data_IF_711115103827
#
_entry.id   IF_711115103827
#
_cell.length_a   1.000
_cell.length_b   1.000
_cell.length_c   1.000
_cell.angle_alpha   90.00
_cell.angle_beta   90.00
_cell.angle_gamma   90.00
#
_symmetry.space_group_name_H-M   'P 1'
#
loop_
_entity.id
_entity.type
_entity.pdbx_description
1 polymer ?
#
# COMPACT_ATOMS: atom_id res chain seq x y z
N UNK A 1 -0.70 27.70 -9.88
CA UNK A 1 0.05 27.36 -8.84
C UNK A 1 0.68 26.24 -8.93
N UNK A 2 -0.35 24.89 -8.52
CA UNK A 2 -0.07 23.94 -8.37
C UNK A 2 0.50 22.80 -9.59
N UNK A 3 0.30 23.27 -10.65
CA UNK A 3 0.59 22.45 -12.14
C UNK A 3 2.08 22.87 -11.80
N UNK A 4 2.27 24.03 -11.76
CA UNK A 4 4.17 24.42 -11.50
C UNK A 4 5.02 23.52 -10.60
N UNK A 5 4.45 23.46 -9.60
CA UNK A 5 5.12 22.43 -8.41
C UNK A 5 4.82 20.87 -8.78
N UNK A 6 3.74 20.76 -9.26
CA UNK A 6 4.03 19.25 -9.68
C UNK A 6 5.16 19.00 -10.98
N UNK A 7 4.79 19.83 -11.61
CA UNK A 7 6.29 19.82 -12.78
C UNK A 7 7.77 19.80 -12.16
N UNK A 8 7.95 20.90 -11.41
CA UNK A 8 9.19 21.08 -10.74
C UNK A 8 9.75 20.86 -9.23
N UNK A 9 8.39 20.43 -8.66
CA UNK A 9 8.86 20.32 -7.28
C UNK A 9 7.96 18.73 -7.01
N UNK A 10 7.82 17.64 -7.64
CA UNK A 10 7.02 16.47 -7.74
C UNK A 10 6.83 15.83 -5.71
N UNK A 11 8.28 16.10 -5.79
CA UNK A 11 8.67 15.51 -4.13
C UNK A 11 7.95 16.27 -3.08
N UNK A 12 8.48 17.45 -2.92
CA UNK A 12 7.69 18.30 -1.94
C UNK A 12 6.20 18.66 -2.42
N UNK A 13 5.89 18.33 -3.73
CA UNK A 13 4.37 18.82 -3.55
C UNK A 13 3.85 17.20 -3.27
N UNK A 14 4.38 16.29 -3.33
CA UNK A 14 3.92 14.56 -2.70
C UNK A 14 3.61 15.01 -1.57
N UNK A 15 4.80 15.19 -0.65
CA UNK A 15 5.06 15.76 1.14
C UNK A 15 3.44 16.40 1.80
N UNK A 16 3.90 17.14 0.89
CA UNK A 16 2.72 18.30 1.38
C UNK A 16 1.18 17.40 1.12
N UNK A 17 0.75 17.08 -0.28
CA UNK A 17 -0.50 16.36 -0.38
C UNK A 17 -0.61 15.47 0.88
N UNK A 18 0.61 14.45 1.13
CA UNK A 18 0.66 13.11 1.96
C UNK A 18 0.42 13.59 3.25
N UNK A 19 1.13 14.75 3.76
CA UNK A 19 0.76 15.45 5.23
C UNK A 19 -0.05 16.41 5.40
N UNK A 20 -1.17 16.42 4.32
CA UNK A 20 -2.54 17.29 4.55
C UNK A 20 -4.13 16.50 4.22
N UNK A 21 -3.39 14.87 4.41
CA UNK A 21 -4.50 14.03 4.04
C UNK A 21 -5.72 13.95 5.72
N UNK A 22 -6.89 13.99 5.37
CA UNK A 22 -7.70 13.64 4.19
C UNK A 22 -8.01 15.15 3.12
N UNK A 23 -7.95 14.31 1.92
CA UNK A 23 -8.37 15.49 1.08
C UNK A 23 -9.28 15.11 0.14
N UNK A 24 -10.22 14.34 0.55
CA UNK A 24 -11.74 13.89 -0.29
C UNK A 24 -11.53 12.88 -1.73
N UNK A 25 -10.63 13.42 -2.33
CA UNK A 25 -10.75 12.69 -3.56
C UNK A 25 -9.63 11.39 -4.11
N UNK A 26 -7.62 11.46 -3.44
CA UNK A 26 -7.25 10.54 -4.21
C UNK A 26 -7.13 9.61 -2.69
N UNK A 27 -6.73 8.52 -2.73
CA UNK A 27 -6.02 7.53 -1.74
C UNK A 27 -4.43 7.76 -1.81
N UNK A 28 -3.81 7.69 -0.55
CA UNK A 28 -2.51 8.57 -1.26
C UNK A 28 -1.37 7.25 -1.31
N UNK A 29 -2.47 6.37 -1.15
CA UNK A 29 -1.59 4.54 -2.42
C UNK A 29 -1.72 5.19 -3.81
N UNK A 30 -2.77 6.15 -4.36
CA UNK A 30 -2.88 6.43 -5.89
C UNK A 30 -1.69 7.61 -5.81
N UNK A 31 -1.53 8.49 -4.87
CA UNK A 31 -0.69 9.95 -4.95
C UNK A 31 0.77 9.08 -5.02
N UNK A 32 1.02 8.09 -4.33
CA UNK A 32 2.38 7.88 -4.21
C UNK A 32 2.29 6.98 -5.68
N UNK A 33 1.71 5.63 -6.70
CA UNK A 33 1.94 5.87 -7.61
C UNK A 33 1.77 6.35 -8.73
N UNK A 34 1.12 7.16 -8.78
CA UNK A 34 1.31 8.70 -9.86
C UNK A 34 2.47 9.25 -9.91
N UNK A 35 3.19 9.75 -8.61
CA UNK A 35 3.93 10.31 -8.65
C UNK A 35 5.39 8.90 -8.91
N UNK A 36 5.23 7.85 -8.44
CA UNK A 36 6.50 6.76 -8.97
C UNK A 36 6.02 6.38 -10.21
N UNK A 37 4.78 6.75 -11.31
CA UNK A 37 4.98 6.85 -12.61
C UNK A 37 5.62 8.11 -13.44
N UNK A 38 5.55 9.25 -12.52
CA UNK A 38 6.09 10.16 -13.13
C UNK A 38 7.91 10.18 -12.44
N UNK A 39 8.22 9.29 -12.11
CA UNK A 39 9.74 8.76 -12.02
C UNK A 39 10.04 9.23 -10.29
N UNK A 40 9.25 9.78 -9.97
CA UNK A 40 9.40 9.87 -8.66
C UNK A 40 9.99 8.50 -7.37
N UNK A 41 11.31 8.51 -7.25
CA UNK A 41 11.77 7.19 -6.06
C UNK A 41 10.78 7.44 -4.95
N UNK A 42 9.67 6.93 -4.46
CA UNK A 42 9.49 6.90 -2.99
C UNK A 42 9.75 5.56 -1.69
N UNK A 43 10.46 6.00 -0.60
CA UNK A 43 10.87 4.85 0.28
C UNK A 43 10.35 4.84 1.02
N UNK A 44 10.22 3.73 1.59
CA UNK A 44 9.30 2.80 2.67
C UNK A 44 9.49 3.84 3.97
N UNK A 45 8.62 3.62 5.05
CA UNK A 45 8.63 4.51 6.45
C UNK A 45 9.77 3.67 7.16
N UNK A 46 10.64 3.96 7.73
CA UNK A 46 11.91 3.13 8.50
C UNK A 46 12.16 4.30 9.99
N UNK A 47 11.91 3.28 10.90
CA UNK A 47 12.38 3.94 12.39
C UNK A 47 13.68 5.11 12.83
N UNK A 48 14.82 4.73 11.54
CA UNK A 48 16.29 4.71 11.38
C UNK A 48 16.03 6.39 10.87
N UNK A 49 15.06 6.76 9.54
CA UNK A 49 15.42 7.27 8.96
C UNK A 49 14.06 8.33 8.68
N UNK A 50 12.97 8.17 8.93
CA UNK A 50 11.70 8.97 8.82
C UNK A 50 11.05 9.14 9.84
N UNK A 51 10.32 10.86 9.35
CA UNK A 51 9.67 11.80 11.07
C UNK A 51 8.44 11.37 10.81
N UNK A 52 7.27 11.30 11.82
CA UNK A 52 5.79 11.61 11.99
C UNK A 52 5.50 11.77 10.24
N UNK A 53 5.91 12.82 9.47
CA UNK A 53 5.16 13.19 8.34
C UNK A 53 6.03 12.60 7.44
N UNK A 54 5.71 12.92 6.42
CA UNK A 54 6.53 12.81 4.96
C UNK A 54 7.35 13.76 4.50
N UNK A 55 8.55 13.18 4.53
CA UNK A 55 10.02 13.96 4.11
C UNK A 55 10.33 14.19 2.80
N UNK A 56 10.89 15.07 2.82
CA UNK A 56 12.00 14.81 1.19
C UNK A 56 13.20 14.41 1.34
N UNK A 57 13.52 13.62 1.12
CA UNK A 57 14.88 12.97 1.44
C UNK A 57 16.25 13.68 0.22
N UNK A 58 17.90 14.22 0.50
CA UNK A 58 18.68 14.32 -0.23
C UNK A 58 18.52 13.57 -1.19
N UNK A 59 18.43 14.17 -2.86
CA UNK A 59 18.35 13.22 -4.04
C UNK A 59 16.81 13.58 -4.40
N UNK A 60 16.06 14.25 -4.25
CA UNK A 60 14.20 14.24 -4.74
C UNK A 60 13.86 13.04 -4.67
N UNK A 61 13.54 12.57 -3.90
CA UNK A 61 13.16 10.94 -3.15
C UNK A 61 12.24 11.35 -2.33
N UNK A 62 11.06 11.05 -2.43
CA UNK A 62 9.89 10.88 -1.09
C UNK A 62 10.39 9.57 0.18
N UNK A 63 10.50 9.83 1.41
CA UNK A 63 10.16 9.25 2.51
C UNK A 63 8.73 9.50 2.80
N UNK A 64 8.69 8.15 3.34
CA UNK A 64 7.11 7.45 3.49
C UNK A 64 7.13 7.76 5.47
N UNK A 65 6.68 9.02 5.75
CA UNK A 65 6.30 9.35 7.36
C UNK A 65 5.85 8.18 8.15
N UNK A 66 6.23 8.19 9.08
CA UNK A 66 5.93 6.87 10.60
C UNK A 66 3.98 7.05 10.53
N UNK A 67 3.70 7.95 10.61
CA UNK A 67 1.78 8.59 9.82
C UNK A 67 1.10 7.44 9.49
N UNK A 68 2.30 7.28 8.24
CA UNK A 68 1.25 6.37 7.48
C UNK A 68 1.08 4.79 7.81
N UNK A 69 1.81 4.57 9.38
CA UNK A 69 2.11 3.39 9.98
C UNK A 69 0.43 3.11 10.73
N UNK A 70 -0.63 2.24 10.77
CA UNK A 70 -1.76 2.12 11.41
C UNK A 70 -1.62 1.26 12.17
N UNK A 71 -2.00 2.16 13.19
CA UNK A 71 -2.21 2.13 14.62
C UNK A 71 -1.02 2.46 15.40
N UNK A 72 0.03 3.17 14.51
CA UNK A 72 1.18 3.66 15.32
C UNK A 72 0.20 5.15 16.06
N UNK A 73 0.43 5.40 16.91
CA UNK A 73 0.02 6.35 17.83
C UNK A 73 0.85 7.37 17.43
N UNK A 74 0.89 8.74 17.73
CA UNK A 74 1.57 9.89 17.31
C UNK A 74 2.60 10.35 18.65
N UNK A 75 1.91 10.15 19.62
CA UNK A 75 2.94 10.54 20.37
C UNK A 75 4.67 9.61 20.76
N UNK A 76 3.63 8.08 20.25
CA UNK A 76 4.82 7.27 19.65
C UNK A 76 5.61 7.61 18.71
N UNK A 77 5.55 7.76 17.54
CA UNK A 77 6.01 8.42 16.53
C UNK A 77 7.19 9.13 16.75
N UNK A 78 6.55 10.25 17.54
CA UNK A 78 7.20 11.63 17.98
C UNK A 78 8.31 10.98 19.09
N UNK A 79 8.19 9.88 20.08
CA UNK A 79 9.10 9.57 20.80
C UNK A 79 10.22 9.12 19.99
N UNK A 80 9.67 7.98 19.18
CA UNK A 80 10.97 7.84 18.23
C UNK A 80 11.93 8.75 17.81
N UNK A 81 11.00 9.36 17.13
CA UNK A 81 12.30 10.50 16.51
C UNK A 81 12.80 11.33 17.26
N UNK A 82 12.66 11.65 18.69
CA UNK A 82 13.48 12.32 19.82
C UNK A 82 14.01 11.65 20.20
N UNK A 83 14.11 10.49 20.53
CA UNK A 83 15.11 8.99 20.57
C UNK A 83 16.59 8.97 19.82
N UNK A 84 15.76 8.87 18.60
CA UNK A 84 17.06 8.83 17.13
C UNK A 84 17.50 9.96 17.21
N UNK A 85 16.88 10.95 17.54
CA UNK A 85 18.12 12.72 17.51
C UNK A 85 19.01 12.41 18.33
N UNK A 86 18.89 11.89 19.35
CA UNK A 86 20.25 12.01 20.32
C UNK A 86 21.36 10.77 19.81
N UNK A 87 20.70 9.53 19.11
CA UNK A 87 21.45 8.59 18.51
C UNK A 87 20.99 7.59 17.76
N UNK A 88 21.50 7.12 16.76
CA UNK A 88 20.44 6.00 15.42
C UNK A 88 20.59 4.59 16.97
N UNK A 89 19.57 3.63 16.68
CA UNK A 89 19.00 2.75 17.68
C UNK A 89 19.94 1.90 16.99
N UNK A 90 20.79 0.85 18.11
CA UNK A 90 21.59 -0.12 17.70
C UNK A 90 20.62 -1.34 17.57
N UNK A 91 19.50 -1.71 18.21
CA UNK A 91 18.44 -2.59 18.16
C UNK A 91 17.37 -2.84 18.56
N UNK A 92 16.66 -3.50 18.70
CA UNK A 92 14.94 -3.68 18.50
C UNK A 92 14.77 -3.23 19.85
N UNK A 93 15.90 -3.57 20.95
CA UNK A 93 16.00 -3.87 22.44
C UNK A 93 15.67 -2.75 22.75
N UNK A 94 16.99 -2.03 22.01
CA UNK A 94 17.59 -0.53 22.24
C UNK A 94 16.26 0.17 21.84
N UNK A 95 15.63 0.47 20.71
CA UNK A 95 14.33 1.11 20.72
C UNK A 95 13.62 0.73 21.53
N UNK A 96 13.36 -0.37 22.43
CA UNK A 96 12.27 -0.54 22.97
C UNK A 96 12.59 0.19 24.62
N UNK A 97 13.74 -0.15 24.99
CA UNK A 97 14.27 0.59 26.10
C UNK A 97 14.38 2.14 25.95
N UNK A 98 14.53 2.67 24.64
CA UNK A 98 14.98 4.06 24.69
C UNK A 98 13.04 4.98 24.30
N UNK A 99 12.14 4.27 24.14
CA UNK A 99 10.92 4.72 23.57
C UNK A 99 9.64 3.75 24.12
N UNK A 100 9.65 4.14 25.48
CA UNK A 100 8.93 3.34 26.57
C UNK A 100 7.29 3.56 26.58
N UNK A 101 7.17 4.79 25.38
CA UNK A 101 5.85 4.73 24.92
C UNK A 101 5.22 4.13 23.69
N UNK A 102 6.43 3.33 23.10
CA UNK A 102 5.87 2.73 22.20
C UNK A 102 4.92 1.11 22.92
N UNK A 103 4.16 0.74 22.30
CA UNK A 103 3.50 -0.37 22.57
C UNK A 103 3.71 -1.96 22.06
N UNK A 104 3.15 -2.87 22.27
CA UNK A 104 3.62 -3.93 21.74
C UNK A 104 3.18 -4.30 20.15
N UNK A 105 1.54 -3.54 20.32
CA UNK A 105 0.87 -3.84 18.87
C UNK A 105 1.51 -3.18 18.50
N UNK A 106 1.74 -1.69 18.43
CA UNK A 106 2.50 -0.67 17.84
C UNK A 106 4.07 -1.41 17.16
N UNK A 107 4.96 -1.88 17.75
CA UNK A 107 5.87 -2.43 17.55
C UNK A 107 6.20 -3.88 16.45
N UNK A 108 4.81 -4.39 16.70
CA UNK A 108 4.66 -5.28 16.09
C UNK A 108 4.50 -5.22 15.00
N UNK A 109 3.31 -3.85 14.44
CA UNK A 109 3.18 -3.25 13.34
C UNK A 109 4.42 -2.69 12.35
N UNK A 110 5.18 -1.96 13.32
CA UNK A 110 6.65 -1.35 12.82
C UNK A 110 7.86 -2.79 12.18
N UNK A 111 6.95 -3.76 13.14
CA UNK A 111 8.09 -5.25 12.29
C UNK A 111 7.61 -5.99 11.10
N UNK A 112 5.87 -5.66 11.15
CA UNK A 112 5.41 -6.37 9.98
C UNK A 112 5.56 -5.40 9.11
N UNK A 113 5.18 -4.30 9.05
CA UNK A 113 5.52 -3.29 7.57
C UNK A 113 6.99 -3.44 7.15
N UNK A 114 7.97 -3.87 8.20
CA UNK A 114 9.26 -3.29 7.35
C UNK A 114 10.14 -2.77 7.58
N UNK A 115 9.35 -1.50 9.18
CA UNK A 115 9.69 0.01 9.47
C UNK A 115 10.89 -0.25 10.34
N UNK A 116 11.09 -1.83 10.62
CA UNK A 116 12.28 -1.46 11.49
C UNK A 116 13.84 -2.77 10.75
N UNK A 117 13.90 -2.68 9.19
CA UNK A 117 14.28 -3.57 8.90
C UNK A 117 15.82 -2.68 8.70
N UNK A 118 15.97 -1.55 9.15
CA UNK A 118 17.54 -0.56 9.35
C UNK A 118 17.92 -0.79 10.36
N UNK A 119 17.13 -1.56 11.47
CA UNK A 119 18.39 -1.61 12.57
C UNK A 119 19.40 -2.74 11.70
N UNK A 120 19.71 -3.07 11.97
CA UNK A 120 21.24 -4.04 11.63
C UNK A 120 20.51 -4.74 10.09
N UNK A 121 20.12 -3.87 9.28
CA UNK A 121 19.80 -4.48 7.82
C UNK A 121 18.98 -6.16 8.20
N UNK A 122 17.76 -6.17 8.93
CA UNK A 122 17.19 -7.48 9.52
C UNK A 122 16.36 -7.55 8.58
N UNK A 123 15.83 -8.38 8.37
CA UNK A 123 14.50 -8.62 7.62
C UNK A 123 13.47 -9.00 8.31
N UNK A 124 11.93 -8.58 8.05
CA UNK A 124 10.74 -8.65 8.59
C UNK A 124 10.20 -9.82 9.01
N UNK A 125 10.70 -11.10 9.14
CA UNK A 125 10.08 -12.40 10.08
C UNK A 125 11.34 -12.37 11.19
N UNK A 126 12.41 -11.64 10.62
CA UNK A 126 13.91 -11.29 12.23
C UNK A 126 12.96 -10.73 12.47
N UNK A 127 13.10 -9.16 12.08
CA UNK A 127 12.33 -8.15 13.21
C UNK A 127 11.10 -8.53 14.00
N UNK A 128 9.97 -9.22 13.24
CA UNK A 128 8.47 -9.42 14.22
C UNK A 128 9.44 -10.84 14.91
N UNK A 129 10.12 -11.78 15.01
CA UNK A 129 10.63 -12.82 15.94
C UNK A 129 11.50 -11.59 16.90
N UNK A 130 12.33 -10.58 16.66
CA UNK A 130 12.88 -10.22 18.04
C UNK A 130 11.90 -8.91 19.03
N UNK A 131 10.75 -8.34 18.22
CA UNK A 131 9.88 -7.63 18.68
C UNK A 131 8.98 -8.11 19.74
N UNK A 132 8.78 -9.57 19.90
CA UNK A 132 8.40 -10.09 20.35
C UNK A 132 9.13 -10.54 21.47
N UNK A 133 10.55 -10.86 21.56
CA UNK A 133 11.71 -11.05 22.65
C UNK A 133 11.89 -10.20 22.99
N UNK A 134 11.73 -8.91 22.22
CA UNK A 134 11.95 -7.87 23.26
C UNK A 134 11.11 -6.79 24.39
N UNK A 135 10.10 -7.05 24.03
CA UNK A 135 9.24 -6.79 25.22
C UNK A 135 8.59 -8.14 26.32
N UNK A 136 9.87 -8.92 26.27
CA UNK A 136 9.43 -10.09 27.19
C UNK A 136 10.85 -10.13 27.70
N UNK A 137 11.31 -8.78 28.41
CA UNK A 137 12.71 -8.89 29.46
C UNK A 137 12.64 -10.04 29.98
N UNK A 138 14.22 -10.69 30.20
CA UNK A 138 14.34 -11.96 31.35
C UNK A 138 13.93 -11.44 33.05
N UNK A 139 13.14 -11.92 33.65
CA UNK A 139 13.07 -11.39 35.01
C UNK A 139 14.44 -11.08 35.62
N UNK A 140 15.07 -10.45 36.93
CA UNK A 140 15.82 -9.64 37.39
C UNK A 140 16.70 -11.26 37.71
N UNK A 141 16.26 -12.49 37.77
CA UNK A 141 17.14 -13.53 38.17
C UNK A 141 17.96 -13.82 36.60
N UNK A 142 17.75 -13.63 35.47
CA UNK A 142 18.19 -14.01 34.37
C UNK A 142 18.66 -12.91 33.81
N UNK A 143 18.83 -11.98 34.23
CA UNK A 143 19.51 -10.19 33.79
C UNK A 143 21.02 -10.62 33.26
N UNK A 144 21.82 -11.15 33.94
CA UNK A 144 23.11 -11.40 34.28
C UNK A 144 23.31 -12.46 33.24
N UNK A 145 22.42 -13.49 32.72
CA UNK A 145 22.60 -14.69 31.32
C UNK A 145 22.79 -14.07 30.08
N UNK A 146 23.91 -14.06 29.86
CA UNK A 146 23.66 -13.65 28.22
C UNK A 146 23.05 -14.46 27.36
N UNK A 147 21.75 -14.22 26.99
CA UNK A 147 21.17 -14.59 25.69
C UNK A 147 21.72 -14.67 24.36
N UNK A 148 21.95 -16.08 23.93
CA UNK A 148 22.65 -16.73 22.70
C UNK A 148 21.61 -16.33 21.52
N UNK A 149 22.05 -15.15 21.06
CA UNK A 149 21.21 -14.85 19.92
C UNK A 149 21.13 -15.45 18.60
N UNK A 150 19.89 -16.63 19.36
CA UNK A 150 19.48 -17.31 18.08
C UNK A 150 18.79 -16.81 16.86
N UNK A 151 19.48 -17.22 15.80
CA UNK A 151 18.58 -16.65 14.47
C UNK A 151 17.33 -16.99 14.11
N UNK A 152 16.27 -16.10 14.11
CA UNK A 152 14.84 -16.46 13.31
C UNK A 152 14.66 -17.37 13.08
N UNK A 153 14.13 -18.59 13.67
CA UNK A 153 13.66 -20.22 13.18
C UNK A 153 12.48 -19.78 11.81
N UNK A 154 12.39 -18.63 11.71
CA UNK A 154 10.37 -18.14 10.39
C UNK A 154 11.54 -18.29 9.27
N UNK A 155 10.75 -18.93 8.19
CA UNK A 155 10.58 -18.74 6.48
C UNK A 155 10.62 -17.47 6.70
N UNK A 156 11.57 -16.84 5.48
CA UNK A 156 11.40 -15.54 5.02
C UNK A 156 9.76 -15.28 4.49
N UNK A 157 9.35 -14.10 4.18
CA UNK A 157 8.08 -13.93 3.43
C UNK A 157 8.22 -13.53 2.01
N UNK A 158 7.51 -14.05 1.27
CA UNK A 158 7.32 -14.63 0.06
C UNK A 158 6.84 -12.89 -0.45
N UNK A 159 7.13 -12.23 -2.10
CA UNK A 159 6.61 -11.06 -2.25
C UNK A 159 5.26 -10.73 -1.87
N UNK A 160 4.79 -11.77 -2.14
CA UNK A 160 3.08 -11.68 -1.52
C UNK A 160 2.39 -11.71 -0.36
N UNK A 161 2.88 -12.49 0.35
CA UNK A 161 2.87 -11.78 1.68
C UNK A 161 3.65 -10.44 2.00
N UNK A 162 4.64 -10.19 1.42
CA UNK A 162 4.94 -8.74 1.65
C UNK A 162 3.78 -7.70 1.44
N UNK A 163 3.62 -7.63 0.11
CA UNK A 163 2.33 -6.95 -0.28
C UNK A 163 1.58 -6.79 0.75
N UNK A 164 0.97 -8.10 1.19
CA UNK A 164 -0.05 -7.79 2.26
C UNK A 164 0.07 -7.54 3.13
N UNK A 165 1.64 -7.63 3.92
CA UNK A 165 1.66 -6.64 5.34
C UNK A 165 1.56 -5.12 4.54
N UNK A 166 1.99 -4.83 3.93
CA UNK A 166 2.57 -3.29 3.30
C UNK A 166 1.06 -2.75 3.44
N UNK A 167 -0.08 -3.46 2.71
CA UNK A 167 -1.49 -2.88 2.64
C UNK A 167 -2.09 -3.14 3.88
N UNK A 168 -1.84 -3.68 5.04
CA UNK A 168 -3.19 -3.96 6.22
C UNK A 168 -1.60 -3.33 6.92
N UNK A 169 -0.59 -3.09 6.95
CA UNK A 169 0.12 -2.16 7.60
C UNK A 169 -0.08 -0.69 7.60
N UNK A 170 0.26 -0.18 6.37
CA UNK A 170 0.57 1.36 5.30
C UNK A 170 -0.82 1.61 4.97
N UNK A 171 -1.85 0.54 4.35
CA UNK A 171 -2.59 0.79 3.79
C UNK A 171 -1.88 1.28 1.96
N UNK A 172 -0.97 0.75 1.71
CA UNK A 172 -0.46 1.50 0.51
C UNK A 172 0.78 0.48 0.42
N UNK A 173 1.36 0.38 -1.29
CA UNK A 173 3.06 -0.26 -1.09
C UNK A 173 3.64 0.49 -1.81
N UNK A 174 4.92 0.81 -1.41
CA UNK A 174 6.39 1.10 -2.26
C UNK A 174 6.47 0.56 -3.21
N UNK A 175 6.42 -0.98 -2.78
CA UNK A 175 7.19 -1.81 -3.92
C UNK A 175 5.99 -1.35 -5.16
N UNK A 176 6.06 -2.31 -6.14
CA UNK A 176 5.12 -2.50 -7.67
C UNK A 176 4.21 -2.46 -7.42
N UNK A 177 3.00 -2.31 -7.70
CA UNK A 177 1.58 -1.99 -7.90
C UNK A 177 1.10 -3.80 -7.07
N UNK A 178 -0.11 -3.92 -6.79
CA UNK A 178 -0.73 -5.44 -6.62
C UNK A 178 -0.66 -6.28 -7.79
N UNK A 179 -1.34 -5.10 -9.10
CA UNK A 179 -2.19 -6.22 -10.40
C UNK A 179 -0.20 -6.44 -11.01
N UNK A 180 0.69 -6.02 -11.05
CA UNK A 180 1.86 -6.46 -11.51
C UNK A 180 2.36 -8.03 -11.11
N UNK A 181 1.93 -8.04 -10.06
CA UNK A 181 2.37 -9.45 -9.80
C UNK A 181 1.36 -10.67 -10.20
N UNK A 182 0.09 -9.85 -10.38
CA UNK A 182 -1.03 -11.12 -11.31
C UNK A 182 -1.01 -10.95 -13.18
N UNK A 183 -0.27 -10.14 -13.16
CA UNK A 183 -0.22 -9.09 -14.87
C UNK A 183 0.15 -10.42 -15.93
N UNK A 184 0.96 -11.81 -15.87
CA UNK A 184 1.04 -12.56 -16.60
C UNK A 184 -0.45 -13.91 -16.48
N UNK A 185 -0.93 -14.02 -15.53
CA UNK A 185 -2.01 -14.32 -15.41
C UNK A 185 -3.40 -13.61 -16.14
N UNK A 186 -3.58 -12.30 -16.17
CA UNK A 186 -4.34 -11.36 -16.24
C UNK A 186 -4.24 -11.37 -18.02
N UNK A 187 -3.27 -10.90 -18.24
CA UNK A 187 -2.76 -11.35 -20.26
C UNK A 187 -3.48 -12.52 -20.29
N UNK A 188 -3.37 -13.87 -20.39
CA UNK A 188 -3.81 -14.90 -20.33
C UNK A 188 -5.12 -15.05 -20.47
N UNK A 189 -6.26 -14.18 -19.77
CA UNK A 189 -7.16 -14.00 -19.57
C UNK A 189 -7.80 -12.63 -20.69
N UNK A 190 -6.81 -12.29 -21.10
CA UNK A 190 -7.41 -11.29 -22.30
C UNK A 190 -7.70 -9.98 -21.55
N UNK A 191 -6.98 -9.43 -20.59
CA UNK A 191 -7.22 -8.27 -19.62
C UNK A 191 -6.29 -7.35 -19.76
N UNK A 192 -7.04 -6.47 -20.34
CA UNK A 192 -5.76 -5.04 -20.99
C UNK A 192 -5.54 -4.18 -20.20
N UNK A 193 -4.17 -3.32 -19.68
CA UNK A 193 -4.11 -2.38 -18.98
C UNK A 193 -4.60 -1.24 -19.44
N UNK A 194 -4.65 0.02 -18.15
CA UNK A 194 -5.02 1.24 -18.32
C UNK A 194 -4.49 1.54 -19.62
N UNK A 195 -3.22 1.88 -20.04
CA UNK A 195 -2.42 2.36 -21.19
C UNK A 195 -2.54 1.65 -21.84
N UNK A 196 -3.01 0.64 -22.23
CA UNK A 196 -3.40 -0.08 -23.77
C UNK A 196 -4.84 0.51 -24.08
N UNK A 197 -5.47 0.57 -23.19
CA UNK A 197 -6.79 1.22 -23.86
C UNK A 197 -6.94 2.28 -24.62
N UNK A 198 -6.06 3.11 -24.66
CA UNK A 198 -5.44 4.25 -25.40
C UNK A 198 -5.56 3.81 -26.86
N UNK A 199 -4.75 2.66 -27.74
CA UNK A 199 -4.68 2.10 -28.61
C UNK A 199 -5.73 1.35 -29.36
N UNK A 200 -7.12 1.52 -28.57
CA UNK A 200 -8.06 0.87 -28.65
C UNK A 200 -9.28 1.49 -29.55
N UNK A 201 -10.26 0.64 -29.92
CA UNK A 201 -11.24 1.66 -31.11
C UNK A 201 -12.56 1.88 -29.90
N UNK A 202 -13.30 2.95 -30.06
CA UNK A 202 -14.48 3.40 -29.50
C UNK A 202 -15.60 1.79 -29.85
N UNK A 203 -16.27 1.87 -28.76
CA UNK A 203 -16.89 0.67 -28.67
C UNK A 203 -16.39 -1.16 -28.70
N UNK A 204 -15.26 -0.77 -28.64
CA UNK A 204 -14.77 -2.74 -28.39
C UNK A 204 -15.12 -2.99 -26.92
N UNK A 205 -15.45 -4.18 -27.32
CA UNK A 205 -15.32 -4.92 -25.99
C UNK A 205 -14.32 -5.21 -25.10
N UNK A 206 -13.75 -4.80 -24.07
CA UNK A 206 -12.61 -4.85 -22.94
C UNK A 206 -12.93 -5.88 -21.95
N UNK A 207 -11.91 -6.27 -21.34
CA UNK A 207 -11.64 -6.57 -20.04
C UNK A 207 -10.39 -6.27 -19.72
N UNK A 208 -10.81 -5.69 -18.21
CA UNK A 208 -9.70 -4.59 -17.52
C UNK A 208 -9.96 -5.20 -16.36
N UNK A 209 -8.99 -4.84 -15.29
CA UNK A 209 -8.61 -5.16 -13.83
C UNK A 209 -8.03 -4.29 -13.13
N UNK A 210 -8.65 -4.08 -12.13
CA UNK A 210 -7.58 -2.82 -11.04
C UNK A 210 -7.98 -3.01 -9.44
N UNK A 211 -7.30 -1.99 -8.55
CA UNK A 211 -7.88 -1.79 -7.49
C UNK A 211 -8.98 -0.53 -7.86
N UNK A 212 -9.80 -0.67 -7.10
CA UNK A 212 -10.84 0.49 -6.64
C UNK A 212 -10.31 1.27 -6.01
N UNK A 213 -10.13 2.12 -6.65
CA UNK A 213 -9.40 3.63 -5.65
C UNK A 213 -10.42 4.58 -5.58
N UNK A 214 -11.91 4.74 -6.30
CA UNK A 214 -12.64 5.64 -6.04
C UNK A 214 -14.02 4.87 -6.26
N UNK A 215 -15.09 5.34 -5.47
CA UNK A 215 -16.68 4.95 -5.92
C UNK A 215 -17.37 5.93 -5.70
N UNK A 216 -18.42 6.45 -6.32
CA UNK A 216 -18.79 7.65 -6.11
C UNK A 216 -20.48 7.01 -7.23
N UNK A 217 -21.80 7.60 -6.46
CA UNK A 217 -22.85 7.85 -6.98
C UNK A 217 -23.84 9.11 -6.04
N UNK A 218 -22.88 9.88 -7.58
CA UNK A 218 -23.79 11.63 -7.61
C UNK A 218 -25.40 11.39 -7.30
N UNK A 219 -25.75 12.03 -6.88
CA UNK A 219 -27.34 12.37 -6.57
C UNK A 219 -27.70 12.91 -7.98
N UNK A 220 -27.34 13.42 -8.91
CA UNK A 220 -27.85 13.95 -9.79
C UNK A 220 -27.32 13.17 -11.15
N UNK A 221 -27.21 11.99 -11.27
CA UNK A 221 -26.53 11.11 -11.91
C UNK A 221 -27.13 9.81 -12.32
N UNK A 222 -28.75 10.16 -12.26
CA UNK A 222 -29.85 8.99 -11.78
C UNK A 222 -29.08 7.92 -11.55
N UNK A 223 -28.90 7.95 -10.70
CA UNK A 223 -28.78 6.28 -10.41
C UNK A 223 -27.57 5.94 -10.94
N UNK A 224 -26.87 6.54 -12.00
CA UNK A 224 -25.59 5.50 -12.88
C UNK A 224 -24.39 6.16 -10.98
N UNK A 225 -23.51 5.01 -11.19
CA UNK A 225 -22.22 4.95 -10.23
C UNK A 225 -20.68 4.79 -11.14
N UNK A 226 -20.15 6.08 -11.00
CA UNK A 226 -18.36 5.59 -11.55
C UNK A 226 -17.55 5.10 -10.11
N UNK A 227 -17.13 4.32 -10.63
CA UNK A 227 -15.34 3.31 -10.18
C UNK A 227 -14.58 4.23 -11.33
N UNK A 228 -13.32 4.28 -10.55
CA UNK A 228 -12.09 4.57 -10.80
C UNK A 228 -11.02 2.93 -10.63
N UNK A 229 -10.58 2.37 -11.49
CA UNK A 229 -9.78 0.90 -11.16
C UNK A 229 -8.14 1.28 -11.50
N UNK A 230 -7.62 1.32 -10.31
CA UNK A 230 -5.81 1.42 -10.65
C UNK A 230 -5.26 0.35 -11.08
N UNK A 231 -4.35 -0.19 -11.75
CA UNK A 231 -3.62 -0.88 -12.14
C UNK A 231 -2.02 -0.21 -12.43
N UNK A 232 -0.90 -1.22 -12.43
CA UNK A 232 0.52 -1.00 -12.80
C UNK A 232 0.54 0.07 -13.76
N UNK A 233 -0.32 0.35 -14.33
CA UNK A 233 -0.26 0.94 -16.15
C UNK A 233 -0.65 2.88 -15.76
N UNK A 234 -1.81 2.86 -14.74
CA UNK A 234 -2.67 3.81 -14.84
C UNK A 234 -4.10 3.51 -14.43
N UNK A 235 -4.75 4.49 -14.52
CA UNK A 235 -6.41 4.54 -13.91
C UNK A 235 -7.50 4.44 -15.30
N UNK A 236 -8.41 3.89 -14.89
CA UNK A 236 -9.47 3.38 -15.30
C UNK A 236 -10.74 3.96 -15.43
N UNK A 237 -11.37 4.70 -16.00
CA UNK A 237 -12.78 5.48 -15.14
C UNK A 237 -13.84 4.65 -15.59
N UNK A 238 -14.82 4.00 -15.14
CA UNK A 238 -16.03 3.08 -15.44
C UNK A 238 -17.39 3.34 -14.77
N UNK A 239 -17.99 3.48 -15.79
CA UNK A 239 -19.57 3.72 -15.16
C UNK A 239 -20.28 2.72 -15.57
N UNK A 240 -21.08 2.50 -14.30
CA UNK A 240 -22.21 1.54 -14.24
C UNK A 240 -23.38 1.72 -14.14
N UNK A 241 -24.09 1.15 -15.18
CA UNK A 241 -25.67 1.75 -15.21
C UNK A 241 -26.37 1.09 -14.38
N UNK A 242 -27.55 1.72 -13.42
CA UNK A 242 -28.10 1.27 -12.38
C UNK A 242 -28.57 -0.13 -12.36
N UNK A 243 -28.84 -0.73 -13.50
CA UNK A 243 -29.23 -1.93 -13.16
C UNK A 243 -28.18 -2.79 -13.33
N UNK A 244 -26.95 -2.54 -13.54
CA UNK A 244 -25.92 -3.92 -13.61
C UNK A 244 -25.57 -3.59 -12.17
N UNK A 245 -25.20 -1.91 -11.94
CA UNK A 245 -24.98 -2.08 -10.22
C UNK A 245 -25.69 -2.76 -9.04
N UNK A 246 -27.48 -2.43 -9.45
CA UNK A 246 -28.31 -3.30 -8.86
C UNK A 246 -27.69 -4.69 -8.63
N UNK A 247 -27.26 -5.47 -9.84
CA UNK A 247 -27.47 -6.59 -9.87
C UNK A 247 -25.96 -7.36 -9.61
N UNK A 248 -25.31 -6.48 -9.18
CA UNK A 248 -23.92 -7.19 -8.81
C UNK A 248 -23.66 -6.42 -7.86
N UNK A 249 -23.91 -5.27 -6.49
CA UNK A 249 -24.30 -4.50 -5.70
C UNK A 249 -23.05 -5.12 -4.67
N UNK A 250 -23.16 -6.43 -4.56
CA UNK A 250 -22.37 -6.81 -3.22
C UNK A 250 -20.77 -6.79 -4.15
N UNK A 251 -20.43 -7.71 -5.39
CA UNK A 251 -19.25 -6.94 -5.98
C UNK A 251 -18.71 -6.10 -5.81
N UNK A 252 -19.83 -4.89 -6.45
CA UNK A 252 -18.73 -3.71 -6.71
C UNK A 252 -18.43 -2.98 -5.52
N UNK A 253 -19.61 -3.15 -4.17
CA UNK A 253 -18.89 -2.66 -2.88
C UNK A 253 -18.00 -3.09 -1.96
N UNK A 254 -18.27 -4.54 -1.96
CA UNK A 254 -17.26 -5.16 -1.19
C UNK A 254 -15.73 -5.30 -1.44
N UNK A 255 -15.51 -5.61 -2.38
CA UNK A 255 -14.45 -5.71 -3.22
C UNK A 255 -13.51 -4.86 -3.52
N UNK A 256 -11.91 -5.00 -3.12
CA UNK A 256 -11.27 -4.33 -3.20
C UNK A 256 -10.32 -4.01 -4.87
N UNK A 257 -10.65 -5.21 -5.62
CA UNK A 257 -9.85 -5.70 -7.01
C UNK A 257 -11.26 -5.98 -7.37
N UNK A 258 -11.21 -5.61 -9.09
CA UNK A 258 -12.38 -5.97 -9.84
C UNK A 258 -11.61 -6.25 -11.19
N UNK A 259 -12.06 -7.45 -11.77
CA UNK A 259 -12.16 -7.47 -13.36
C UNK A 259 -13.59 -7.31 -13.87
N UNK A 260 -13.49 -6.27 -14.80
CA UNK A 260 -15.03 -5.54 -15.48
C UNK A 260 -14.33 -5.95 -16.85
N UNK A 261 -15.95 -6.91 -17.63
CA UNK A 261 -15.87 -6.50 -19.10
C UNK A 261 -17.10 -5.91 -19.37
N UNK A 262 -16.58 -4.84 -20.49
CA UNK A 262 -17.68 -3.79 -20.73
C UNK A 262 -16.97 -3.40 -21.80
N UNK A 263 -17.74 -2.39 -22.00
CA UNK A 263 -17.09 -1.47 -23.73
C UNK A 263 -16.54 -0.50 -23.65
N UNK A 264 -15.40 -0.08 -24.36
CA UNK A 264 -14.71 0.94 -24.29
C UNK A 264 -15.69 2.31 -24.45
N UNK A 265 -15.40 3.49 -24.31
CA UNK A 265 -15.74 4.62 -24.43
C UNK A 265 -15.23 5.67 -24.39
N UNK A 266 -14.89 6.20 -25.41
CA UNK A 266 -13.86 7.06 -25.79
C UNK A 266 -14.75 8.62 -26.56
N UNK A 267 -14.57 9.11 -25.70
CA UNK A 267 -15.56 10.66 -25.73
C UNK A 267 -14.78 11.80 -26.01
N UNK A 268 -14.47 12.42 -26.85
CA UNK A 268 -13.46 13.62 -27.27
C UNK A 268 -12.15 13.18 -26.19
N UNK A 269 -11.47 12.10 -26.67
CA UNK A 269 -9.99 11.85 -25.64
C UNK A 269 -10.33 11.41 -23.87
N UNK A 270 -11.17 11.49 -23.47
CA UNK A 270 -12.18 10.33 -22.03
C UNK A 270 -12.44 9.44 -22.60
N UNK A 271 -11.43 8.50 -21.89
CA UNK A 271 -11.65 7.30 -22.07
C UNK A 271 -12.54 6.80 -20.75
N UNK A 272 -13.50 5.75 -21.12
CA UNK A 272 -14.38 5.33 -20.04
C UNK A 272 -14.31 4.04 -20.45
N UNK A 273 -15.21 3.14 -19.86
CA UNK A 273 -15.39 1.31 -19.75
C UNK A 273 -17.02 1.11 -19.09
N UNK A 274 -17.62 1.02 -20.01
CA UNK A 274 -19.05 0.95 -19.04
C UNK A 274 -19.06 -0.52 -19.05
N UNK A 275 -19.17 -0.54 -18.09
CA UNK A 275 -19.35 -1.91 -17.32
C UNK A 275 -20.87 -2.77 -17.43
N UNK A 276 -20.66 -4.15 -18.08
CA UNK A 276 -21.39 -4.91 -18.25
C UNK A 276 -21.70 -6.15 -17.30
N UNK A 277 -20.10 -6.84 -17.24
CA UNK A 277 -20.12 -8.00 -16.24
C UNK A 277 -18.60 -7.91 -15.44
N UNK A 278 -19.07 -8.04 -14.18
CA UNK A 278 -18.27 -8.40 -13.31
C UNK A 278 -17.73 -9.12 -12.17
N UNK A 279 -16.48 -9.69 -12.01
CA UNK A 279 -15.87 -10.61 -11.23
C UNK A 279 -14.82 -9.91 -10.40
N UNK A 280 -15.24 -10.34 -9.01
CA UNK A 280 -14.35 -10.55 -8.04
C UNK A 280 -12.47 -10.84 -8.46
N UNK A 281 -11.97 -10.00 -8.05
CA UNK A 281 -10.45 -10.82 -8.13
C UNK A 281 -9.60 -10.86 -6.59
N UNK A 282 -9.32 -12.35 -5.93
CA UNK A 282 -8.84 -12.30 -4.62
C UNK A 282 -7.52 -11.82 -4.78
N UNK A 283 -7.17 -10.97 -4.48
CA UNK A 283 -5.42 -10.81 -4.28
C UNK A 283 -5.08 -11.13 -3.37
N UNK A 284 -6.03 -11.32 -2.26
CA UNK A 284 -5.44 -12.15 -0.92
C UNK A 284 -5.57 -13.64 -0.52
N UNK A 285 -5.81 -14.26 -1.62
CA UNK A 285 -5.88 -15.89 -1.69
C UNK A 285 -4.29 -16.22 -2.06
N UNK A 286 -3.90 -16.12 -0.42
CA UNK A 286 -2.64 -17.17 -0.77
C UNK A 286 -3.58 -18.31 -1.24
N UNK A 287 -2.36 -19.14 -2.05
CA UNK A 287 -3.26 -20.19 -2.35
C UNK A 287 -2.26 -21.43 -1.19
N UNK A 288 -3.10 -21.77 -0.26
CA UNK A 288 -3.10 -22.52 0.99
C UNK A 288 -3.08 -23.98 0.21
N UNK A 289 -1.86 -24.36 -0.03
CA UNK A 289 -1.89 -26.03 -0.36
C UNK A 289 -2.92 -26.90 0.66
N UNK A 290 -3.54 -27.29 -0.13
CA UNK A 290 -4.95 -28.13 0.25
C UNK A 290 -3.77 -29.61 0.27
N UNK A 291 -4.04 -30.00 1.27
CA UNK A 291 -3.80 -31.59 1.62
C UNK A 291 -4.62 -32.11 0.64
N UNK A 292 -5.15 -32.71 -0.47
CA UNK A 292 -6.88 -32.74 -0.74
C UNK A 292 -6.07 -34.59 -0.63
N UNK A 293 -7.14 -35.39 -0.21
CA UNK A 293 -7.38 -36.28 0.33
C UNK A 293 -6.97 -37.94 -0.49
N UNK A 294 -6.05 -38.48 -1.06
CA UNK A 294 -6.32 -39.77 -2.27
C UNK A 294 -7.43 -40.51 -2.06
#
# INVERSE_FOLDING_TARGET
>A
ASAYLKCHYLAAFLAAMLNNQPMGFYHPATLVKDAQRHGLRVRPADVMQSDWDCTVDTGKSLRMGLRYIRGLRQEAGLAIEAARRSAPFVSIDDLVQRVPELRKDELRTLAKTGALNFINDIRRRDAMWDSERARRPAGPLLSAVQQIEQPSPLQQMTLKERLHADFTGTGLTVGRHPMAYYRPEMEKRGVRTAMELHALRDGQLVKIAGAVIVRQRPGTAHGFVFLSLEDETGVVNIIIEPKTFDRNKETFVRYPFLLIHGTLQNQQGAISVKAGKVEAIDVNAIPVPSHDFH
#
